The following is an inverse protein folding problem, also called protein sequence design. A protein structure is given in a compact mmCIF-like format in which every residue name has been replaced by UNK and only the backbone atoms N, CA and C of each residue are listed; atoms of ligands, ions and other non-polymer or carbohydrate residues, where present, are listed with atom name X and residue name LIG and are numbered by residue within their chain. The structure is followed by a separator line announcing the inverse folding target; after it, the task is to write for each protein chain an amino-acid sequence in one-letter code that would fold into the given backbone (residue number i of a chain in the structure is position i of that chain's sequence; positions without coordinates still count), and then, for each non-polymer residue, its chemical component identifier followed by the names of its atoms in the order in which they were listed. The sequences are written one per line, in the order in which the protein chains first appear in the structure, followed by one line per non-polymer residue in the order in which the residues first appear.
data_IF_630409446725
#
_entry.id   IF_630409446725
#
_cell.length_a   1.000
_cell.length_b   1.000
_cell.length_c   1.000
_cell.angle_alpha   90.00
_cell.angle_beta   90.00
_cell.angle_gamma   90.00
#
_symmetry.space_group_name_H-M   'P 1'
#
loop_
_entity.id
_entity.type
_entity.pdbx_description
1 polymer ?
#
# COMPACT_ATOMS: atom_id res chain seq x y z
N UNK A 1 4.66 39.04 -37.39
CA UNK A 1 4.70 38.03 -37.60
C UNK A 1 6.06 37.25 -37.62
N UNK A 2 7.34 37.77 -37.71
CA UNK A 2 8.72 37.30 -38.19
C UNK A 2 9.31 36.97 -36.73
N UNK A 3 9.27 37.67 -35.46
CA UNK A 3 9.66 37.87 -34.06
C UNK A 3 9.05 36.51 -33.51
N UNK A 4 7.55 36.37 -33.39
CA UNK A 4 7.00 35.33 -32.77
C UNK A 4 7.32 34.00 -33.55
N UNK A 5 7.77 33.69 -34.60
CA UNK A 5 8.01 32.63 -35.51
C UNK A 5 9.82 32.04 -34.58
N UNK A 6 10.04 32.81 -34.67
CA UNK A 6 11.75 32.72 -33.96
C UNK A 6 11.68 32.76 -32.18
N UNK A 7 10.71 33.07 -31.53
CA UNK A 7 10.58 32.95 -30.16
C UNK A 7 9.87 31.58 -30.17
N UNK A 8 9.13 31.27 -30.77
CA UNK A 8 8.49 29.58 -31.06
C UNK A 8 9.52 28.57 -31.48
N UNK A 9 10.20 28.98 -32.23
CA UNK A 9 11.20 28.15 -33.00
C UNK A 9 12.59 27.47 -31.91
N UNK A 10 12.50 28.96 -31.08
CA UNK A 10 13.53 28.39 -30.25
C UNK A 10 13.28 27.82 -28.62
N UNK A 11 11.56 28.10 -28.35
CA UNK A 11 11.05 27.72 -27.01
C UNK A 11 10.75 25.96 -28.00
N UNK A 12 10.59 25.48 -28.77
CA UNK A 12 10.60 24.30 -29.50
C UNK A 12 11.73 23.68 -29.15
N UNK A 13 12.86 24.34 -29.68
CA UNK A 13 14.34 23.79 -29.46
C UNK A 13 14.45 23.52 -28.04
N UNK A 14 14.58 24.72 -27.34
CA UNK A 14 14.57 24.10 -25.64
C UNK A 14 13.53 22.95 -24.93
N UNK A 15 12.57 22.86 -25.45
CA UNK A 15 11.77 21.35 -24.83
C UNK A 15 11.80 20.79 -25.30
N UNK A 16 12.76 20.35 -26.80
CA UNK A 16 13.75 19.09 -27.67
C UNK A 16 14.54 18.93 -26.68
N UNK A 17 15.48 19.45 -25.91
CA UNK A 17 16.49 19.62 -25.36
C UNK A 17 16.14 18.95 -24.30
N UNK A 18 15.25 19.67 -23.50
CA UNK A 18 14.85 18.82 -22.11
C UNK A 18 14.30 17.82 -22.23
N UNK A 19 13.95 17.09 -23.14
CA UNK A 19 13.14 15.96 -23.81
C UNK A 19 13.68 14.79 -23.73
N UNK A 20 15.00 15.63 -24.92
CA UNK A 20 15.90 14.44 -25.39
C UNK A 20 16.91 14.11 -23.33
N UNK A 21 16.93 15.22 -23.15
CA UNK A 21 17.80 15.30 -21.82
C UNK A 21 16.64 14.21 -20.71
N UNK A 22 15.78 14.72 -20.06
CA UNK A 22 15.23 13.70 -19.86
C UNK A 22 14.79 12.75 -20.27
N UNK A 23 14.31 12.72 -21.18
CA UNK A 23 14.59 10.84 -21.59
C UNK A 23 15.67 10.09 -21.46
N UNK A 24 16.94 10.49 -21.52
CA UNK A 24 18.24 10.14 -21.33
C UNK A 24 18.66 10.30 -20.15
N UNK A 25 18.37 11.03 -19.03
CA UNK A 25 18.41 11.12 -17.57
C UNK A 25 17.53 9.65 -17.14
N UNK A 26 16.16 9.33 -17.98
CA UNK A 26 15.68 8.22 -17.63
C UNK A 26 16.15 7.04 -17.89
N UNK A 27 16.47 6.87 -18.93
CA UNK A 27 17.18 5.98 -19.73
C UNK A 27 18.31 5.44 -18.74
N UNK A 28 19.52 6.68 -18.54
CA UNK A 28 20.42 6.19 -18.03
C UNK A 28 20.45 5.98 -16.59
N UNK A 29 19.00 6.57 -15.93
CA UNK A 29 18.95 5.90 -13.81
C UNK A 29 18.27 4.34 -14.28
N UNK A 30 17.21 4.49 -15.35
CA UNK A 30 16.77 2.69 -15.48
C UNK A 30 18.12 2.05 -15.92
N UNK A 31 18.88 2.39 -16.10
CA UNK A 31 20.04 1.67 -16.25
C UNK A 31 21.11 0.89 -15.15
N UNK A 32 20.78 2.59 -14.62
CA UNK A 32 22.40 2.81 -13.10
C UNK A 32 21.05 2.11 -12.41
N UNK A 33 20.24 2.24 -12.24
CA UNK A 33 19.38 1.87 -10.59
C UNK A 33 18.16 0.55 -10.90
N UNK A 34 17.76 0.65 -12.52
CA UNK A 34 16.62 -0.54 -12.03
C UNK A 34 15.30 -0.08 -12.14
N UNK A 35 14.45 -0.10 -13.09
CA UNK A 35 12.87 0.18 -13.27
C UNK A 35 12.52 -0.43 -11.48
N UNK A 36 12.56 -1.45 -10.93
CA UNK A 36 12.60 -1.97 -10.06
C UNK A 36 12.55 -1.17 -8.93
N UNK A 37 13.55 -0.57 -8.86
CA UNK A 37 13.62 0.41 -7.63
C UNK A 37 13.29 1.28 -7.78
N UNK A 38 12.82 2.46 -8.72
CA UNK A 38 12.22 3.48 -8.49
C UNK A 38 11.17 3.89 -8.59
N UNK A 39 10.42 2.11 -8.82
CA UNK A 39 9.00 2.29 -9.06
C UNK A 39 8.55 1.76 -7.55
N UNK A 40 9.75 1.17 -6.79
CA UNK A 40 9.16 0.85 -5.20
C UNK A 40 9.42 2.76 -4.63
N UNK A 41 10.29 3.12 -4.96
CA UNK A 41 10.41 4.35 -3.89
C UNK A 41 9.55 5.29 -4.12
N UNK A 42 8.87 5.13 -4.58
CA UNK A 42 7.76 6.12 -5.40
C UNK A 42 6.57 5.16 -4.68
N UNK A 43 6.12 4.05 -4.94
CA UNK A 43 5.18 3.26 -4.12
C UNK A 43 5.04 3.58 -3.01
N UNK A 44 6.79 3.47 -1.98
CA UNK A 44 6.77 3.88 -0.52
C UNK A 44 5.87 5.58 -0.30
N UNK A 45 6.47 6.53 -1.20
CA UNK A 45 6.39 7.55 -0.90
C UNK A 45 4.70 8.09 -1.03
N UNK A 46 3.96 7.57 -2.02
CA UNK A 46 2.76 7.33 -2.36
C UNK A 46 1.65 6.67 -1.15
N UNK A 47 2.27 5.52 -0.65
CA UNK A 47 1.82 4.96 0.42
C UNK A 47 0.89 5.63 0.99
N UNK A 48 1.29 6.51 2.07
CA UNK A 48 0.76 7.64 3.20
C UNK A 48 -0.43 8.59 2.79
N UNK A 49 -0.07 8.72 0.85
CA UNK A 49 -1.20 9.49 0.03
C UNK A 49 -2.52 8.39 -0.03
N UNK A 50 -2.28 7.05 -1.01
CA UNK A 50 -3.08 6.23 -0.82
C UNK A 50 -4.22 5.56 0.41
N UNK A 51 -3.36 5.72 1.37
CA UNK A 51 -3.40 4.81 2.98
C UNK A 51 -5.10 6.27 3.31
N UNK A 52 -4.79 7.48 3.62
CA UNK A 52 -5.20 8.66 3.87
C UNK A 52 -6.85 8.59 2.94
N UNK A 53 -6.47 8.63 1.27
CA UNK A 53 -7.66 8.74 0.95
C UNK A 53 -8.35 7.10 0.24
N UNK A 54 -7.85 6.44 1.58
CA UNK A 54 -8.29 5.34 1.56
C UNK A 54 -9.78 5.31 2.58
N UNK A 55 -9.65 6.25 3.28
CA UNK A 55 -10.90 6.59 4.58
C UNK A 55 -10.90 4.94 5.30
N UNK A 56 -11.67 4.79 5.76
CA UNK A 56 -12.35 3.95 6.40
C UNK A 56 -12.72 2.47 6.45
N UNK A 57 -12.64 2.32 4.57
CA UNK A 57 -12.78 1.14 3.82
C UNK A 57 -14.41 0.57 3.88
N UNK A 58 -13.98 -0.74 4.60
CA UNK A 58 -15.37 -1.80 4.86
C UNK A 58 -14.37 -2.31 6.37
N UNK A 59 -13.83 -1.30 7.29
CA UNK A 59 -12.65 -2.15 8.42
C UNK A 59 -13.44 -2.49 9.57
N UNK A 60 -14.95 -1.91 9.57
CA UNK A 60 -15.57 -1.91 10.36
C UNK A 60 -16.52 -3.61 10.39
N UNK A 61 -16.74 -4.49 8.85
CA UNK A 61 -16.87 -5.59 8.62
C UNK A 61 -16.43 -6.74 8.75
N UNK A 62 -14.54 -6.23 9.23
CA UNK A 62 -13.54 -7.23 9.27
C UNK A 62 -13.09 -7.27 10.59
N UNK A 63 -12.91 -8.33 11.20
CA UNK A 63 -11.81 -8.49 13.09
C UNK A 63 -10.97 -9.17 12.59
N UNK A 64 -9.91 -9.07 13.39
CA UNK A 64 -8.61 -9.57 13.11
C UNK A 64 -8.33 -10.49 14.83
N UNK A 65 -8.48 -11.36 15.24
CA UNK A 65 -8.49 -12.28 16.44
C UNK A 65 -7.28 -13.01 15.87
N UNK A 66 -6.31 -12.19 17.27
CA UNK A 66 -4.79 -13.00 17.83
C UNK A 66 -4.95 -13.56 18.41
N UNK A 67 -3.65 -14.52 18.25
CA UNK A 67 -3.65 -15.60 19.28
C UNK A 67 -2.18 -15.03 19.63
N UNK A 68 -1.96 -14.49 20.66
CA UNK A 68 -0.99 -14.25 20.92
C UNK A 68 0.08 -14.86 22.28
N UNK A 69 1.50 -14.76 22.49
CA UNK A 69 1.81 -15.56 24.01
C UNK A 69 1.19 -15.62 25.13
N UNK A 70 0.47 -14.43 25.42
CA UNK A 70 -0.27 -13.89 26.48
C UNK A 70 -1.40 -15.11 27.00
N UNK A 71 -2.22 -15.10 25.46
CA UNK A 71 -3.31 -15.96 25.37
C UNK A 71 -3.01 -17.19 25.50
N UNK A 72 -1.94 -17.71 24.58
CA UNK A 72 -1.25 -18.96 24.98
C UNK A 72 -0.89 -19.42 26.37
N UNK A 73 -0.49 -18.69 27.26
CA UNK A 73 0.07 -18.78 28.01
C UNK A 73 -1.02 -18.93 29.57
N UNK A 74 -2.13 -17.83 29.19
CA UNK A 74 -3.17 -18.03 30.42
C UNK A 74 -3.93 -19.49 30.20
N UNK A 75 -4.22 -19.61 28.76
CA UNK A 75 -4.58 -20.86 28.66
C UNK A 75 -3.77 -22.59 28.56
N UNK A 76 -2.34 -22.28 29.28
CA UNK A 76 -1.97 -23.21 30.07
C UNK A 76 -1.42 -23.90 28.63
N UNK A 77 -1.04 -23.37 27.16
CA UNK A 77 -0.81 -24.08 26.14
C UNK A 77 0.58 -23.54 25.35
N UNK A 78 1.70 -24.13 24.39
CA UNK A 78 2.72 -23.93 24.55
C UNK A 78 2.47 -23.51 22.47
N UNK A 79 3.47 -23.07 21.75
CA UNK A 79 2.50 -23.14 20.45
C UNK A 79 3.82 -24.28 19.67
N UNK A 80 3.22 -25.17 19.16
CA UNK A 80 1.77 -24.98 18.37
C UNK A 80 1.20 -25.57 19.53
N UNK A 81 0.02 -25.41 19.41
CA UNK A 81 -1.23 -24.70 20.36
C UNK A 81 -2.06 -26.37 19.91
N UNK A 82 -2.37 -27.23 21.44
CA UNK A 82 -3.40 -28.27 21.15
C UNK A 82 -4.55 -28.13 20.08
N UNK A 83 -4.92 -29.16 19.54
CA UNK A 83 -6.31 -28.97 18.70
C UNK A 83 -7.39 -28.39 19.75
N UNK A 84 -7.36 -29.43 20.86
CA UNK A 84 -8.41 -28.72 21.55
C UNK A 84 -8.50 -27.26 21.97
N UNK A 85 -7.72 -26.58 22.17
CA UNK A 85 -7.41 -24.99 21.83
C UNK A 85 -8.31 -24.22 20.95
N UNK A 86 -8.14 -24.97 19.67
CA UNK A 86 -8.53 -24.21 18.51
C UNK A 86 -9.67 -24.35 18.48
N UNK A 87 -10.48 -25.68 18.94
CA UNK A 87 -12.01 -26.39 19.17
C UNK A 87 -12.57 -24.95 19.90
N UNK A 88 -11.99 -24.91 21.46
CA UNK A 88 -12.59 -23.89 22.27
C UNK A 88 -12.34 -22.58 21.73
N UNK A 89 -11.56 -22.09 21.18
CA UNK A 89 -11.29 -20.88 20.79
C UNK A 89 -12.95 -20.77 19.03
N UNK A 90 -13.00 -21.66 19.00
CA UNK A 90 -13.82 -21.62 17.67
C UNK A 90 -15.00 -21.62 18.08
N UNK A 91 -15.23 -22.34 19.38
CA UNK A 91 -16.48 -22.92 20.07
C UNK A 91 -16.77 -21.26 20.52
N UNK A 92 -15.82 -20.61 21.11
CA UNK A 92 -16.33 -18.86 21.79
C UNK A 92 -16.40 -18.13 20.67
N UNK A 93 -16.12 -18.11 19.63
CA UNK A 93 -16.24 -17.50 18.29
C UNK A 93 -17.88 -17.94 18.17
N UNK A 94 -17.86 -18.90 17.73
CA UNK A 94 -19.31 -19.39 17.52
C UNK A 94 -20.53 -18.93 17.96
N UNK A 95 -20.47 -18.64 19.29
CA UNK A 95 -21.20 -18.21 20.64
C UNK A 95 -22.44 -16.61 19.84
N UNK A 96 -21.03 -15.61 19.16
CA UNK A 96 -21.43 -14.52 18.71
C UNK A 96 -22.23 -15.01 17.08
N UNK A 97 -21.87 -15.71 16.30
CA UNK A 97 -22.90 -15.66 15.20
C UNK A 97 -22.07 -14.50 14.38
N UNK A 98 -20.62 -14.89 14.15
CA UNK A 98 -20.44 -14.08 13.02
C UNK A 98 -20.51 -14.65 12.05
N UNK A 99 -20.34 -14.31 10.91
CA UNK A 99 -20.96 -14.16 9.33
C UNK A 99 -19.72 -15.19 8.52
N UNK A 100 -18.45 -15.14 8.54
CA UNK A 100 -17.40 -16.18 8.31
C UNK A 100 -16.28 -16.13 9.13
N UNK A 101 -15.67 -17.31 9.45
CA UNK A 101 -14.77 -17.64 10.56
C UNK A 101 -13.61 -18.30 9.13
N UNK A 102 -12.23 -17.22 9.07
CA UNK A 102 -10.93 -17.90 8.35
C UNK A 102 -10.00 -18.03 9.39
N UNK A 103 -9.89 -19.16 9.49
CA UNK A 103 -8.42 -20.04 10.39
C UNK A 103 -6.82 -19.80 9.67
N UNK A 104 -6.17 -18.87 9.22
CA UNK A 104 -4.57 -18.53 9.35
C UNK A 104 -4.09 -19.29 9.87
N UNK A 105 -4.01 -20.93 10.12
CA UNK A 105 -3.34 -21.82 10.95
C UNK A 105 -3.29 -23.03 9.89
N UNK A 106 -1.79 -23.36 9.52
CA UNK A 106 -1.54 -24.32 9.04
C UNK A 106 -1.82 -25.71 9.38
N UNK A 107 -2.57 -26.58 9.28
CA UNK A 107 -2.79 -28.00 9.78
C UNK A 107 -2.40 -28.68 9.10
N UNK A 108 -1.03 -29.23 8.08
CA UNK A 108 -0.60 -29.96 7.67
C UNK A 108 0.32 -30.94 8.34
N UNK A 109 0.68 -31.05 9.20
CA UNK A 109 1.81 -31.92 10.37
C UNK A 109 1.12 -32.93 11.09
N UNK A 110 1.43 -34.18 10.52
CA UNK A 110 0.38 -35.02 11.52
C UNK A 110 1.02 -35.06 12.96
N UNK A 111 0.13 -34.57 13.52
CA UNK A 111 0.72 -34.62 15.28
C UNK A 111 0.27 -35.69 16.42
N UNK A 112 0.83 -36.13 17.52
CA UNK A 112 0.03 -36.75 18.31
C UNK A 112 -0.46 -36.38 18.95
N UNK A 113 -2.28 -36.19 18.93
CA UNK A 113 -2.76 -35.22 19.65
C UNK A 113 -4.49 -35.55 19.76
N UNK A 114 -4.82 -36.36 20.80
CA UNK A 114 -6.20 -37.07 20.67
C UNK A 114 -6.91 -35.92 20.79
N UNK A 115 -6.97 -34.54 20.84
CA UNK A 115 -7.94 -33.77 20.70
C UNK A 115 -7.98 -33.38 19.48
N UNK A 116 -7.62 -34.16 18.49
CA UNK A 116 -8.01 -33.79 17.08
C UNK A 116 -9.59 -33.99 16.68
N UNK A 117 -9.97 -34.50 16.97
CA UNK A 117 -11.26 -35.17 17.19
C UNK A 117 -12.07 -33.66 17.78
N UNK A 118 -12.33 -32.96 18.60
CA UNK A 118 -12.62 -32.27 18.89
C UNK A 118 -12.39 -30.44 17.72
N UNK A 119 -11.80 -30.57 17.31
CA UNK A 119 -11.51 -29.15 16.54
C UNK A 119 -12.39 -29.93 14.91
N UNK A 120 -12.46 -31.03 14.81
CA UNK A 120 -13.58 -31.27 13.38
C UNK A 120 -14.44 -31.31 13.56
N UNK A 121 -14.83 -31.90 14.71
CA UNK A 121 -16.54 -31.53 15.19
C UNK A 121 -16.70 -30.52 15.52
N UNK A 122 -16.34 -28.93 15.81
CA UNK A 122 -16.06 -28.08 16.07
C UNK A 122 -16.47 -27.22 14.87
N UNK A 123 -15.54 -27.23 13.82
CA UNK A 123 -15.34 -26.45 12.90
C UNK A 123 -16.73 -27.23 11.91
N UNK A 124 -17.27 -28.31 11.83
CA UNK A 124 -18.44 -28.82 11.49
C UNK A 124 -19.75 -27.96 12.14
N UNK A 125 -19.80 -28.02 13.52
CA UNK A 125 -20.76 -27.08 14.30
C UNK A 125 -21.01 -25.85 14.05
N UNK A 126 -19.53 -25.49 14.08
CA UNK A 126 -19.79 -23.66 13.73
C UNK A 126 -20.75 -23.98 12.14
N UNK A 127 -19.91 -24.49 11.16
CA UNK A 127 -20.49 -24.43 9.63
C UNK A 127 -22.54 -24.60 10.10
N UNK A 128 -22.64 -25.76 10.54
CA UNK A 128 -23.99 -26.22 10.79
C UNK A 128 -24.91 -24.90 11.32
N UNK A 129 -24.47 -23.93 12.17
CA UNK A 129 -24.50 -23.15 13.15
C UNK A 129 -24.78 -21.77 11.76
N UNK A 130 -24.86 -21.92 10.46
CA UNK A 130 -24.68 -21.13 9.82
C UNK A 130 -23.69 -19.97 9.44
N UNK A 131 -22.74 -20.29 9.99
CA UNK A 131 -21.33 -19.47 9.71
C UNK A 131 -20.43 -20.17 8.78
N UNK A 132 -19.56 -18.90 7.43
CA UNK A 132 -18.91 -19.93 6.96
C UNK A 132 -17.73 -20.04 7.20
N UNK A 133 -16.62 -21.47 7.26
CA UNK A 133 -15.73 -21.46 8.06
C UNK A 133 -14.66 -21.68 6.85
N UNK A 134 -13.77 -20.70 6.51
CA UNK A 134 -12.31 -21.22 5.86
C UNK A 134 -11.31 -21.43 6.46
N UNK A 135 -10.03 -22.76 5.93
CA UNK A 135 -9.33 -23.01 6.28
C UNK A 135 -7.63 -22.75 5.62
N UNK A 136 -7.08 -22.12 6.08
CA UNK A 136 -5.49 -21.67 5.24
C UNK A 136 -5.25 -23.56 4.72
N UNK A 137 -4.83 -23.01 3.33
CA UNK A 137 -3.18 -24.12 3.42
C UNK A 137 -2.33 -23.18 2.49
N UNK A 138 -0.66 -23.71 2.66
CA UNK A 138 0.19 -23.32 1.87
C UNK A 138 0.70 -24.27 0.99
N UNK A 139 0.99 -24.04 -0.12
CA UNK A 139 1.85 -24.71 -1.11
C UNK A 139 3.14 -25.90 -0.14
N UNK A 140 3.01 -27.46 -0.16
CA UNK A 140 3.80 -28.01 0.32
C UNK A 140 4.96 -28.15 -0.83
N UNK A 141 5.80 -29.63 -0.16
CA UNK A 141 7.06 -29.79 -0.92
C UNK A 141 6.78 -30.37 -2.39
N UNK A 142 5.66 -31.39 -2.22
CA UNK A 142 4.94 -31.89 -3.55
C UNK A 142 4.06 -30.93 -4.62
N UNK A 143 4.01 -29.49 -3.71
CA UNK A 143 3.60 -28.30 -4.18
C UNK A 143 1.78 -28.58 -4.41
N UNK A 144 1.59 -29.35 -3.79
CA UNK A 144 0.21 -29.17 -3.57
C UNK A 144 -0.40 -28.61 -2.12
N UNK A 145 -1.71 -28.03 -2.47
CA UNK A 145 -2.32 -27.34 -1.45
C UNK A 145 -3.27 -28.64 -0.28
N UNK A 146 -2.40 -29.08 0.58
CA UNK A 146 -2.91 -30.21 1.40
C UNK A 146 -3.14 -29.64 3.24
N UNK A 147 -3.81 -29.98 3.45
CA UNK A 147 -3.91 -30.46 5.04
C UNK A 147 -4.31 -31.43 5.15
N UNK A 148 -4.02 -32.14 6.84
CA UNK A 148 -3.91 -33.39 7.45
C UNK A 148 -5.31 -34.01 6.60
N UNK A 149 -4.98 -35.53 5.94
CA UNK A 149 -6.20 -36.31 5.42
C UNK A 149 -7.70 -35.82 6.42
N UNK A 150 -7.58 -36.06 7.63
CA UNK A 150 -8.93 -35.98 8.14
C UNK A 150 -9.50 -34.76 8.27
N UNK A 151 -8.80 -33.72 8.21
CA UNK A 151 -9.55 -32.66 7.43
C UNK A 151 -9.80 -32.19 6.02
N UNK A 152 -9.08 -32.76 5.54
CA UNK A 152 -9.27 -32.65 3.81
C UNK A 152 -10.98 -33.89 3.74
N UNK A 153 -11.20 -34.94 4.36
CA UNK A 153 -11.95 -35.48 4.02
C UNK A 153 -13.47 -34.83 4.51
N UNK A 154 -13.32 -33.30 5.28
CA UNK A 154 -14.47 -32.80 5.50
C UNK A 154 -14.32 -31.27 4.92
N UNK A 155 -13.43 -31.10 4.03
CA UNK A 155 -12.85 -29.63 3.24
C UNK A 155 -14.55 -30.02 1.99
N UNK A 156 -15.19 -28.79 1.32
CA UNK A 156 -16.14 -28.69 0.58
C UNK A 156 -17.45 -28.95 1.58
N UNK A 157 -17.73 -29.91 2.43
CA UNK A 157 -18.71 -29.94 3.42
C UNK A 157 -19.09 -29.32 4.92
N UNK A 158 -18.03 -28.65 5.16
CA UNK A 158 -17.47 -28.22 6.60
C UNK A 158 -16.85 -26.98 6.31
N UNK A 159 -16.13 -27.15 5.66
CA UNK A 159 -15.27 -25.85 5.47
C UNK A 159 -14.94 -25.76 4.26
N UNK A 160 -14.35 -24.52 3.57
CA UNK A 160 -13.56 -24.45 2.32
C UNK A 160 -11.99 -23.95 2.39
N UNK A 161 -11.60 -25.11 1.80
CA UNK A 161 -10.09 -24.97 1.84
C UNK A 161 -9.72 -23.61 0.96
N UNK A 162 -8.83 -23.02 1.50
CA UNK A 162 -8.46 -21.63 0.45
C UNK A 162 -6.69 -21.26 0.49
N UNK A 163 -6.58 -20.96 -0.88
CA UNK A 163 -4.86 -21.01 -1.20
C UNK A 163 -4.09 -19.80 -0.12
N UNK A 164 -3.35 -19.66 0.97
CA UNK A 164 -2.20 -18.64 1.79
C UNK A 164 -1.22 -18.85 1.04
N UNK A 165 -0.87 -17.97 -0.09
CA UNK A 165 0.33 -17.42 -0.81
C UNK A 165 0.63 -15.96 -1.06
N UNK A 166 1.91 -15.90 0.17
CA UNK A 166 2.16 -14.35 0.00
C UNK A 166 3.90 -14.20 -0.42
N UNK A 167 4.46 -12.98 -1.43
CA UNK A 167 5.34 -13.10 -2.56
C UNK A 167 5.65 -12.21 -1.83
N UNK A 168 6.74 -11.79 -1.18
CA UNK A 168 7.49 -10.66 -0.78
C UNK A 168 8.25 -9.94 -1.84
N UNK A 169 7.94 -8.86 -2.08
CA UNK A 169 8.93 -8.00 -2.97
C UNK A 169 10.17 -8.22 -2.73
N UNK A 170 10.70 -8.58 -4.38
CA UNK A 170 12.02 -8.78 -4.03
C UNK A 170 12.88 -8.17 -3.46
N UNK A 171 12.47 -6.15 -3.91
CA UNK A 171 13.95 -5.88 -3.57
C UNK A 171 13.64 -5.11 -2.12
N UNK A 172 11.90 -5.18 -1.45
CA UNK A 172 12.16 -4.31 -0.76
C UNK A 172 11.41 -5.04 0.78
N UNK A 173 10.64 -6.19 -0.11
CA UNK A 173 10.11 -7.05 0.86
C UNK A 173 9.18 -7.18 1.36
N UNK A 174 8.12 -5.67 1.08
CA UNK A 174 7.00 -4.80 1.36
C UNK A 174 5.80 -6.01 0.73
N UNK A 175 4.46 -5.81 1.49
CA UNK A 175 3.23 -6.54 0.86
C UNK A 175 2.44 -5.48 -0.22
N UNK A 176 3.12 -5.19 -1.13
CA UNK A 176 2.12 -4.48 -2.32
C UNK A 176 1.18 -5.32 -3.21
N UNK A 177 1.60 -6.79 -2.96
CA UNK A 177 0.48 -7.02 -3.83
C UNK A 177 -0.23 -8.56 -3.63
N UNK A 178 -1.16 -9.27 -3.65
CA UNK A 178 -1.91 -10.20 -2.94
C UNK A 178 -2.50 -11.03 -4.43
N UNK A 179 -2.24 -12.02 -4.08
CA UNK A 179 -2.84 -13.21 -5.38
C UNK A 179 -3.78 -13.35 -4.96
N UNK A 180 -5.04 -13.10 -5.93
CA UNK A 180 -6.28 -13.58 -5.26
C UNK A 180 -6.68 -15.04 -5.95
N UNK A 181 -6.09 -15.78 -6.13
CA UNK A 181 -5.95 -17.11 -6.27
C UNK A 181 -4.56 -18.02 -7.22
N UNK A 182 -4.76 -19.39 -7.39
CA UNK A 182 -3.48 -19.97 -7.78
C UNK A 182 -3.74 -20.31 -8.97
N UNK A 183 -3.01 -20.44 -9.84
CA UNK A 183 -3.11 -20.48 -11.42
C UNK A 183 -4.57 -21.68 -11.78
N UNK A 184 -5.46 -21.74 -12.22
CA UNK A 184 -6.53 -22.03 -12.99
C UNK A 184 -7.69 -21.92 -11.99
N UNK A 185 -7.69 -20.68 -11.03
CA UNK A 185 -9.19 -20.43 -10.30
C UNK A 185 -10.06 -19.95 -10.97
N UNK A 186 -10.01 -19.04 -12.31
CA UNK A 186 -10.33 -18.24 -12.66
C UNK A 186 -10.65 -18.89 -14.13
N UNK A 187 -10.57 -19.71 -14.20
CA UNK A 187 -10.31 -20.47 -16.11
C UNK A 187 -11.22 -22.00 -16.10
N UNK A 188 -11.81 -22.27 -14.94
CA UNK A 188 -12.75 -23.73 -14.77
C UNK A 188 -11.72 -24.86 -14.58
N UNK A 189 -10.52 -24.46 -14.36
CA UNK A 189 -9.69 -25.28 -13.66
C UNK A 189 -9.36 -25.07 -12.40
N UNK A 190 -8.95 -26.85 -11.99
CA UNK A 190 -8.96 -26.51 -10.44
C UNK A 190 -7.79 -25.96 -9.74
N UNK A 191 -7.76 -24.56 -9.40
CA UNK A 191 -6.94 -23.56 -8.52
C UNK A 191 -7.76 -23.29 -7.51
N UNK A 192 -7.32 -22.90 -6.47
CA UNK A 192 -7.68 -22.92 -5.09
C UNK A 192 -7.51 -21.25 -5.07
N UNK A 193 -8.98 -20.60 -4.44
CA UNK A 193 -9.34 -19.32 -4.39
C UNK A 193 -8.51 -18.88 -2.81
N UNK A 194 -7.94 -17.43 -3.25
CA UNK A 194 -7.34 -16.78 -1.83
C UNK A 194 -8.61 -16.72 -0.55
N UNK A 195 -7.66 -16.42 0.51
CA UNK A 195 -8.42 -16.38 1.72
C UNK A 195 -9.28 -14.86 1.21
N UNK A 196 -8.66 -13.90 0.80
CA UNK A 196 -9.26 -12.30 0.68
C UNK A 196 -10.76 -12.67 -0.41
N UNK A 197 -10.66 -13.63 -1.73
CA UNK A 197 -11.63 -13.98 -2.56
C UNK A 197 -12.56 -14.73 -2.00
N UNK A 198 -11.81 -16.28 -1.40
CA UNK A 198 -13.58 -16.77 -1.00
C UNK A 198 -14.18 -16.17 -0.07
N UNK A 199 -14.04 -15.04 0.91
CA UNK A 199 -14.33 -14.93 1.81
C UNK A 199 -15.10 -13.36 1.63
N UNK A 200 -14.40 -12.52 0.71
CA UNK A 200 -15.71 -11.94 -0.19
C UNK A 200 -16.68 -12.09 -0.80
N UNK A 201 -16.48 -13.76 -1.62
CA UNK A 201 -18.00 -14.70 -2.12
C UNK A 201 -18.79 -14.64 -1.66
N UNK A 202 -18.54 -14.86 0.10
CA UNK A 202 -19.78 -15.18 0.93
C UNK A 202 -20.74 -14.06 1.03
N UNK A 203 -20.56 -12.60 0.28
CA UNK A 203 -21.30 -11.98 0.11
C UNK A 203 -22.54 -11.89 -1.27
N UNK A 204 -22.34 -13.15 -1.67
CA UNK A 204 -22.58 -12.89 -3.16
C UNK A 204 -22.07 -12.47 -4.57
N UNK A 205 -21.68 -11.21 -4.33
CA UNK A 205 -20.39 -11.03 -5.24
C UNK A 205 -19.34 -11.68 -5.56
N UNK A 206 -19.17 -11.23 -7.10
CA UNK A 206 -18.19 -12.22 -7.80
C UNK A 206 -16.79 -10.91 -8.41
N UNK A 207 -15.46 -11.52 -8.50
CA UNK A 207 -14.66 -10.52 -9.14
C UNK A 207 -13.86 -11.01 -10.29
N UNK A 208 -13.67 -10.85 -11.38
CA UNK A 208 -12.98 -11.41 -12.72
C UNK A 208 -11.81 -11.66 -12.05
N UNK A 209 -10.89 -13.34 -11.89
CA UNK A 209 -9.58 -13.46 -11.54
C UNK A 209 -8.66 -13.46 -12.58
N UNK A 210 -8.37 -11.97 -12.94
CA UNK A 210 -7.07 -12.31 -13.91
C UNK A 210 -5.65 -12.95 -13.91
N UNK A 211 -5.03 -12.81 -14.52
CA UNK A 211 -3.59 -13.34 -14.53
C UNK A 211 -2.43 -12.51 -13.46
N UNK A 212 -3.29 -11.64 -12.94
CA UNK A 212 -2.81 -10.58 -12.46
C UNK A 212 -2.96 -9.89 -10.83
N UNK A 213 -1.74 -10.01 -9.92
CA UNK A 213 -2.23 -9.89 -8.44
C UNK A 213 -2.84 -8.56 -8.50
N UNK A 214 -3.47 -8.74 -7.35
CA UNK A 214 -4.37 -7.38 -6.66
C UNK A 214 -2.97 -5.94 -6.15
N UNK A 215 -2.89 -5.18 -6.52
CA UNK A 215 -2.27 -4.03 -5.79
C UNK A 215 -2.82 -3.77 -4.56
N UNK A 216 -2.51 -3.84 -3.32
CA UNK A 216 -2.34 -3.77 -2.26
C UNK A 216 -2.73 -1.98 -1.24
N UNK A 217 -3.88 -1.31 -1.77
CA UNK A 217 -4.12 -0.26 -0.48
C UNK A 217 -4.10 -0.16 0.48
N UNK A 218 -2.80 0.10 1.86
CA UNK A 218 -2.87 0.05 2.82
C UNK A 218 -3.58 1.46 3.71
N UNK A 219 -5.02 0.66 4.67
CA UNK A 219 -5.29 2.01 4.80
C UNK A 219 -4.45 2.85 5.96
N UNK A 220 -4.36 4.13 6.77
CA UNK A 220 -3.48 4.57 7.30
C UNK A 220 -4.52 5.29 8.59
N UNK A 221 -5.57 4.98 8.79
CA UNK A 221 -6.58 5.26 9.58
C UNK A 221 -5.99 4.12 10.65
N UNK A 222 -5.70 4.41 11.92
CA UNK A 222 -5.39 3.15 13.15
C UNK A 222 -6.68 2.56 13.84
N UNK A 223 -7.12 0.98 13.77
CA UNK A 223 -8.02 0.82 14.74
C UNK A 223 -8.08 1.09 15.97
N UNK A 224 -8.88 1.64 16.94
CA UNK A 224 -8.97 1.71 18.49
C UNK A 224 -8.15 0.44 19.21
N UNK A 225 -8.11 -1.00 18.34
CA UNK A 225 -7.38 -2.10 19.63
C UNK A 225 -6.52 -2.48 18.05
N UNK A 226 -4.96 -2.40 18.26
CA UNK A 226 -4.27 -2.64 17.26
C UNK A 226 -3.09 -3.91 17.99
N UNK A 227 -2.59 -4.13 17.48
CA UNK A 227 -1.39 -5.29 17.73
C UNK A 227 -0.56 -4.08 18.98
N UNK A 228 -0.85 -4.98 20.11
CA UNK A 228 -0.46 -4.46 21.47
C UNK A 228 1.22 -4.90 21.80
N UNK A 229 1.98 -4.88 20.78
CA UNK A 229 3.44 -5.47 21.01
C UNK A 229 4.15 -4.11 21.69
N UNK A 230 5.07 -4.27 22.54
CA UNK A 230 5.60 -3.34 23.63
C UNK A 230 7.20 -3.59 23.25
N UNK A 231 7.69 -2.54 22.76
CA UNK A 231 9.13 -2.36 22.53
C UNK A 231 10.05 -1.53 23.46
N UNK A 232 10.92 -1.61 23.72
CA UNK A 232 11.89 -0.98 24.69
C UNK A 232 12.31 0.25 23.66
N UNK A 233 12.25 1.35 24.29
CA UNK A 233 12.07 2.91 24.14
C UNK A 233 14.08 2.62 23.85
N UNK A 234 14.73 2.72 22.63
CA UNK A 234 16.10 2.91 22.84
C UNK A 234 16.56 3.80 23.50
N UNK A 235 16.35 5.28 23.58
CA UNK A 235 17.05 6.11 24.02
C UNK A 235 16.74 6.18 25.67
N UNK A 236 15.58 5.90 26.22
CA UNK A 236 15.03 5.63 27.42
C UNK A 236 15.07 4.55 28.25
N UNK A 237 15.41 3.39 27.47
CA UNK A 237 14.82 1.86 28.44
C UNK A 237 13.87 2.06 28.13
N UNK A 238 12.48 2.10 28.48
CA UNK A 238 11.42 2.20 29.16
C UNK A 238 10.51 1.46 27.91
N UNK A 239 9.37 0.78 28.60
CA UNK A 239 8.38 0.25 27.50
C UNK A 239 7.34 0.94 26.94
N UNK A 240 7.70 1.36 25.52
CA UNK A 240 6.62 1.92 24.66
C UNK A 240 5.78 0.88 23.50
N UNK A 241 5.14 1.55 23.11
CA UNK A 241 3.72 0.82 22.11
C UNK A 241 4.98 0.74 20.65
N UNK A 242 4.35 -0.03 19.98
CA UNK A 242 5.33 -0.42 18.95
C UNK A 242 5.51 0.59 17.48
N UNK A 243 3.85 1.04 17.62
CA UNK A 243 2.95 1.57 16.63
C UNK A 243 2.36 3.06 17.51
N UNK A 244 2.31 4.01 16.34
CA UNK A 244 1.29 5.38 16.56
C UNK A 244 0.28 5.57 15.54
N UNK A 245 -0.51 6.03 16.03
CA UNK A 245 -1.82 6.88 15.30
C UNK A 245 -1.15 8.00 14.30
N UNK A 246 -1.81 7.56 13.53
CA UNK A 246 -2.05 8.29 11.44
C UNK A 246 -1.64 10.03 12.23
N UNK A 247 -0.63 10.78 11.87
CA UNK A 247 -0.74 12.20 11.99
C UNK A 247 -0.95 12.78 10.33
N UNK A 248 -2.13 12.37 9.93
CA UNK A 248 -2.86 12.41 8.92
C UNK A 248 -1.68 13.07 7.71
N UNK A 249 -1.53 14.42 7.49
CA UNK A 249 -0.88 15.02 6.60
C UNK A 249 0.82 15.10 6.84
N UNK A 250 1.23 14.62 8.28
CA UNK A 250 1.90 14.95 8.71
C UNK A 250 2.85 14.19 8.17
N UNK A 251 1.90 12.57 7.72
CA UNK A 251 2.61 11.40 7.16
C UNK A 251 3.78 11.55 5.93
N UNK A 252 3.48 12.56 4.99
CA UNK A 252 3.98 12.96 3.66
C UNK A 252 5.19 13.47 4.06
N UNK A 253 5.48 14.15 5.49
CA UNK A 253 6.86 14.92 6.00
C UNK A 253 8.07 13.65 5.63
N UNK A 254 9.21 14.15 5.42
CA UNK A 254 11.10 13.27 5.02
C UNK A 254 10.87 12.54 6.44
N UNK A 255 10.83 11.41 6.89
CA UNK A 255 11.90 10.81 8.48
C UNK A 255 11.95 11.40 9.31
N UNK A 256 13.49 11.93 8.67
CA UNK A 256 14.03 12.81 9.85
C UNK A 256 13.29 13.97 10.23
N UNK A 257 12.63 14.98 9.05
CA UNK A 257 11.58 16.02 9.59
C UNK A 257 10.97 15.63 10.39
N UNK A 258 9.75 14.17 10.17
CA UNK A 258 8.72 14.16 10.67
C UNK A 258 9.31 13.48 12.46
N UNK A 259 10.25 12.72 12.42
CA UNK A 259 11.08 12.50 13.69
C UNK A 259 11.27 14.15 14.85
N UNK A 260 11.46 15.09 14.45
CA UNK A 260 11.78 16.75 14.67
C UNK A 260 10.69 17.12 14.85
N UNK A 261 9.67 17.24 14.46
CA UNK A 261 8.33 17.69 14.94
C UNK A 261 7.38 16.53 16.21
N UNK A 262 7.95 15.43 16.04
CA UNK A 262 6.76 14.31 16.52
C UNK A 262 7.67 13.34 17.10
N UNK A 263 7.62 13.05 18.55
CA UNK A 263 8.44 12.35 19.48
C UNK A 263 8.32 10.70 18.98
N UNK A 264 7.51 10.44 18.45
CA UNK A 264 6.94 8.75 17.91
C UNK A 264 7.12 9.10 16.23
N UNK A 265 7.65 9.97 15.92
CA UNK A 265 7.42 10.73 14.28
C UNK A 265 8.86 9.57 13.39
N UNK A 266 9.40 8.42 14.09
CA UNK A 266 9.66 7.02 13.82
C UNK A 266 9.09 5.91 13.60
N UNK A 267 8.26 5.97 14.42
CA UNK A 267 7.18 4.75 14.84
C UNK A 267 6.10 4.35 13.43
N UNK A 268 5.85 3.35 13.14
CA UNK A 268 4.93 2.80 12.15
C UNK A 268 3.86 3.10 12.78
N UNK A 269 3.00 3.04 11.70
CA UNK A 269 1.30 3.38 12.30
C UNK A 269 0.73 2.62 12.59
N UNK A 270 -0.06 2.30 13.59
CA UNK A 270 -1.09 1.32 14.20
C UNK A 270 -1.32 0.48 13.30
N UNK A 271 -2.36 -0.76 12.95
CA UNK A 271 -2.92 -1.78 12.31
C UNK A 271 -4.60 -1.36 11.58
N UNK A 272 -4.52 -1.24 10.98
CA UNK A 272 -5.89 -0.40 9.88
C UNK A 272 -6.87 -1.22 10.66
N UNK A 273 -6.95 -2.57 10.57
CA UNK A 273 -8.19 -3.29 11.78
C UNK A 273 -7.85 -3.45 13.05
N UNK A 274 -9.34 -3.58 13.55
CA UNK A 274 -9.76 -3.77 14.82
C UNK A 274 -9.75 -5.34 15.33
N UNK A 275 -8.51 -5.33 16.58
CA UNK A 275 -7.98 -6.28 16.84
C UNK A 275 -8.82 -6.97 18.40
N UNK A 276 -9.01 -8.40 18.25
CA UNK A 276 -9.50 -9.30 19.30
C UNK A 276 -8.21 -9.79 19.83
N UNK A 277 -8.25 -9.83 21.22
CA UNK A 277 -7.43 -11.13 21.73
C UNK A 277 -8.01 -12.16 21.94
N UNK A 278 -7.45 -13.45 21.68
CA UNK A 278 -7.80 -14.41 21.91
C UNK A 278 -8.36 -14.56 23.64
N UNK A 279 -7.21 -14.21 24.41
CA UNK A 279 -7.51 -14.15 26.02
C UNK A 279 -8.46 -13.74 26.12
N UNK A 280 -9.17 -12.26 25.19
CA UNK A 280 -10.34 -11.79 25.94
C UNK A 280 -11.85 -12.65 26.12
N UNK A 281 -11.92 -13.48 25.28
CA UNK A 281 -12.77 -14.63 24.99
C UNK A 281 -13.14 -15.53 26.19
N UNK A 282 -12.07 -15.57 26.81
CA UNK A 282 -12.17 -15.86 28.11
C UNK A 282 -12.34 -14.91 29.28
N UNK A 283 -12.90 -14.23 29.34
CA UNK A 283 -12.98 -13.15 30.30
C UNK A 283 -14.54 -12.83 30.03
N UNK A 284 -15.46 -12.87 30.94
CA UNK A 284 -17.22 -12.84 30.70
C UNK A 284 -17.55 -11.97 31.69
N UNK A 285 -17.23 -10.65 31.73
CA UNK A 285 -18.21 -9.90 32.38
C UNK A 285 -19.29 -9.39 31.36
N UNK A 286 -20.50 -8.96 31.92
CA UNK A 286 -21.65 -8.50 31.04
C UNK A 286 -21.02 -7.75 30.05
N UNK A 287 -20.53 -6.66 30.51
CA UNK A 287 -20.06 -5.49 29.70
C UNK A 287 -19.55 -5.63 28.63
N UNK A 288 -17.88 -7.20 28.73
CA UNK A 288 -17.47 -7.30 27.71
C UNK A 288 -17.68 -8.25 26.90
N UNK A 289 -18.90 -9.25 27.17
CA UNK A 289 -19.64 -10.36 26.24
C UNK A 289 -20.37 -9.19 25.68
N UNK A 290 -21.18 -7.95 26.36
CA UNK A 290 -22.11 -6.80 25.39
C UNK A 290 -20.84 -6.39 24.22
N UNK A 291 -19.87 -6.02 24.30
CA UNK A 291 -18.85 -5.57 23.50
C UNK A 291 -18.17 -6.84 22.72
N UNK A 292 -17.54 -7.50 23.41
CA UNK A 292 -17.42 -9.31 21.93
C UNK A 292 -18.33 -9.14 21.11
N UNK A 293 -19.95 -9.17 21.45
CA UNK A 293 -21.11 -9.23 20.60
C UNK A 293 -20.80 -8.21 19.60
N UNK A 294 -20.76 -6.79 19.94
CA UNK A 294 -20.87 -5.89 18.74
C UNK A 294 -19.59 -5.88 17.93
N UNK A 295 -18.67 -6.96 18.44
CA UNK A 295 -17.74 -7.40 17.81
C UNK A 295 -17.35 -8.21 16.61
N UNK A 296 -18.24 -9.02 16.82
CA UNK A 296 -17.93 -10.25 16.13
C UNK A 296 -18.89 -10.66 15.61
N UNK A 297 -20.56 -10.42 16.01
CA UNK A 297 -21.44 -10.83 15.55
C UNK A 297 -21.67 -10.07 14.28
N UNK A 298 -22.02 -10.97 12.90
CA UNK A 298 -22.39 -10.44 11.55
C UNK A 298 -21.04 -9.95 10.89
N UNK A 299 -19.86 -10.07 11.98
CA UNK A 299 -18.70 -9.82 11.08
C UNK A 299 -18.07 -10.84 10.67
N UNK A 300 -16.95 -10.36 9.32
CA UNK A 300 -15.65 -11.94 9.07
C UNK A 300 -14.70 -11.22 9.97
N UNK A 301 -14.56 -12.78 10.90
CA UNK A 301 -13.44 -13.45 11.64
C UNK A 301 -12.02 -13.52 11.05
N UNK A 302 -11.05 -13.36 11.13
CA UNK A 302 -9.69 -13.91 10.47
C UNK A 302 -9.10 -14.06 11.89
N UNK A 303 -9.00 -15.80 12.18
CA UNK A 303 -7.98 -15.79 13.74
C UNK A 303 -6.80 -16.14 12.49
N UNK A 304 -5.62 -15.64 13.19
CA UNK A 304 -3.98 -15.28 13.40
C UNK A 304 -3.64 -15.85 14.48
N UNK A 305 -2.02 -15.54 14.28
CA UNK A 305 -1.23 -15.57 15.41
C UNK A 305 0.04 -14.45 15.37
N UNK A 306 0.38 -13.84 16.84
CA UNK A 306 1.10 -13.15 17.09
C UNK A 306 2.14 -13.12 17.84
N UNK A 307 2.42 -14.42 17.39
CA UNK A 307 3.51 -15.12 18.92
C UNK A 307 5.22 -14.55 18.35
N UNK A 308 5.78 -14.19 19.37
CA UNK A 308 7.11 -14.36 19.40
C UNK A 308 8.48 -14.81 18.72
N UNK A 309 8.42 -15.78 18.81
CA UNK A 309 9.05 -16.87 17.96
C UNK A 309 8.34 -17.45 16.40
N UNK A 310 7.38 -16.54 16.40
CA UNK A 310 6.88 -16.76 14.60
C UNK A 310 7.15 -16.17 13.49
N UNK A 311 7.33 -17.53 12.55
CA UNK A 311 8.20 -16.56 11.15
C UNK A 311 6.77 -15.41 10.32
N UNK A 312 5.43 -15.86 10.70
CA UNK A 312 4.16 -15.29 10.31
C UNK A 312 3.65 -13.89 10.18
N UNK A 313 4.81 -13.15 9.62
CA UNK A 313 5.13 -12.00 9.74
C UNK A 313 5.35 -11.50 8.39
N UNK A 314 4.58 -10.08 7.87
CA UNK A 314 4.60 -9.41 6.80
C UNK A 314 4.73 -8.04 7.31
N UNK A 315 5.96 -6.98 5.74
CA UNK A 315 6.15 -6.04 5.89
C UNK A 315 5.09 -4.81 5.08
N UNK A 316 4.38 -4.38 5.85
CA UNK A 316 3.60 -3.49 5.72
C UNK A 316 4.15 -1.77 5.09
N UNK A 317 4.06 -1.33 3.98
CA UNK A 317 4.24 0.14 4.02
C UNK A 317 4.21 0.94 4.86
N UNK A 318 2.61 1.23 5.63
CA UNK A 318 2.15 1.81 6.30
C UNK A 318 2.80 1.03 8.01
N UNK A 319 2.17 0.15 8.38
CA UNK A 319 2.17 -0.77 9.36
C UNK A 319 3.48 -1.06 10.20
N UNK A 320 4.49 -1.35 9.50
CA UNK A 320 5.89 -1.94 9.22
C UNK A 320 5.64 -3.49 9.65
N UNK A 321 6.12 -4.26 10.22
CA UNK A 321 5.98 -5.41 10.43
C UNK A 321 4.46 -5.82 11.46
N UNK A 322 3.73 -6.70 10.67
CA UNK A 322 2.76 -7.14 11.36
C UNK A 322 1.82 -8.55 11.06
N UNK A 323 1.53 -8.93 12.20
CA UNK A 323 0.85 -10.62 11.61
C UNK A 323 0.63 -10.42 10.22
N UNK A 324 0.48 -12.23 9.63
CA UNK A 324 0.10 -12.54 8.84
C UNK A 324 -1.25 -11.88 8.19
N UNK A 325 -1.84 -13.03 9.15
CA UNK A 325 -3.63 -12.43 8.70
C UNK A 325 -3.69 -11.14 8.42
N UNK A 326 -3.34 -9.87 9.00
CA UNK A 326 -3.75 -8.48 8.63
C UNK A 326 -3.35 -8.45 6.64
N UNK A 327 -2.37 -9.20 6.24
CA UNK A 327 -2.10 -9.04 5.25
C UNK A 327 -4.07 -9.50 4.16
N UNK A 328 -4.26 -10.43 4.73
CA UNK A 328 -5.98 -11.16 4.12
C UNK A 328 -7.39 -9.95 4.57
N UNK A 329 -6.90 -9.55 5.85
CA UNK A 329 -7.63 -8.79 6.21
C UNK A 329 -8.30 -7.28 5.18
N UNK A 330 -7.00 -7.07 5.09
CA UNK A 330 -6.49 -5.94 4.20
C UNK A 330 -6.78 -5.89 2.53
N UNK A 331 -6.64 -7.13 1.96
CA UNK A 331 -7.20 -7.35 0.80
C UNK A 331 -8.47 -8.00 0.84
N UNK A 332 -9.09 -8.27 1.41
CA UNK A 332 -10.47 -8.77 1.83
C UNK A 332 -11.27 -6.92 1.93
N UNK A 333 -10.67 -6.31 2.65
CA UNK A 333 -11.09 -5.06 2.71
C UNK A 333 -11.43 -4.25 1.43
N UNK A 334 -10.22 -4.14 0.51
CA UNK A 334 -9.97 -3.84 -0.74
C UNK A 334 -10.75 -4.19 -2.08
N UNK A 335 -11.18 -5.61 -1.65
CA UNK A 335 -12.38 -5.99 -2.05
C UNK A 335 -13.69 -5.50 -2.56
N UNK A 336 -13.56 -5.30 -0.87
CA UNK A 336 -15.16 -4.95 -0.68
C UNK A 336 -15.15 -3.54 -0.81
N UNK A 337 -14.19 -2.73 -0.68
CA UNK A 337 -14.35 -1.47 -1.41
C UNK A 337 -14.18 -1.33 -2.54
N UNK A 338 -13.64 -2.08 -3.78
CA UNK A 338 -13.31 -1.54 -4.82
C UNK A 338 -14.02 -2.93 -6.00
N UNK A 339 -14.57 -4.03 -5.40
CA UNK A 339 -15.34 -4.69 -5.89
C UNK A 339 -14.10 -5.12 -7.31
N UNK A 340 -14.71 -5.35 -8.39
CA UNK A 340 -14.66 -5.66 -9.63
C UNK A 340 -13.67 -4.51 -10.44
N UNK A 341 -13.57 -3.33 -9.60
CA UNK A 341 -12.87 -1.73 -9.45
C UNK A 341 -11.14 -2.06 -9.24
N UNK A 342 -10.67 -3.29 -8.55
CA UNK A 342 -9.55 -3.41 -7.48
C UNK A 342 -8.37 -2.62 -8.55
N UNK A 343 -7.65 -2.28 -7.58
CA UNK A 343 -6.20 -1.56 -8.14
C UNK A 343 -5.45 -3.32 -8.95
N UNK A 344 -5.10 -3.22 -10.12
CA UNK A 344 -4.32 -4.38 -10.70
C UNK A 344 -3.04 -3.96 -10.63
N UNK A 345 -2.11 -4.79 -10.29
CA UNK A 345 -0.46 -4.84 -9.93
C UNK A 345 0.21 -5.10 -11.52
N UNK A 346 -0.15 -4.10 -12.16
CA UNK A 346 0.79 -3.49 -13.44
C UNK A 346 1.89 -3.77 -13.52
N UNK A 347 2.83 -4.57 -13.87
CA UNK A 347 4.38 -4.47 -13.98
C UNK A 347 4.49 -3.23 -15.46
N UNK A 348 4.75 -2.07 -15.45
CA UNK A 348 5.09 -1.46 -16.32
C UNK A 348 6.21 -2.01 -17.27
N UNK A 349 5.78 -3.09 -18.10
CA UNK A 349 6.19 -3.11 -18.86
C UNK A 349 6.60 -2.71 -20.19
N UNK A 350 7.91 -1.88 -20.69
CA UNK A 350 8.18 -0.93 -21.96
C UNK A 350 7.94 -2.63 -22.95
N UNK A 351 6.52 -2.65 -22.90
CA UNK A 351 6.58 -3.35 -24.81
C UNK A 351 5.49 -2.18 -25.28
N UNK A 352 6.45 -2.70 -26.88
CA UNK A 352 6.85 -1.34 -27.97
C UNK A 352 4.63 -1.37 -28.62
N UNK A 353 4.31 -2.40 -27.85
CA UNK A 353 2.34 -2.15 -28.27
C UNK A 353 1.56 -1.52 -27.52
N UNK A 354 2.05 -1.21 -26.87
CA UNK A 354 1.55 0.27 -26.12
C UNK A 354 1.78 1.61 -26.15
N UNK A 355 1.63 1.72 -27.84
CA UNK A 355 1.64 3.09 -28.44
C UNK A 355 0.85 4.06 -27.05
N UNK A 356 0.12 3.86 -26.72
CA UNK A 356 -0.93 5.24 -26.29
C UNK A 356 -0.09 5.37 -24.72
N UNK A 357 0.68 4.27 -24.27
CA UNK A 357 1.09 4.95 -23.17
C UNK A 357 2.51 5.79 -23.55
N UNK A 358 3.54 5.34 -24.38
CA UNK A 358 4.23 6.66 -24.93
C UNK A 358 3.92 7.97 -25.48
N UNK A 359 2.55 7.62 -26.15
CA UNK A 359 1.85 8.87 -26.49
C UNK A 359 1.45 9.90 -25.19
N UNK A 360 0.59 9.52 -24.44
CA UNK A 360 0.11 10.21 -23.73
C UNK A 360 1.34 10.79 -22.28
N UNK A 361 2.71 10.06 -22.13
CA UNK A 361 3.67 10.44 -21.85
C UNK A 361 4.36 11.40 -22.70
N UNK A 362 4.13 11.69 -23.54
CA UNK A 362 5.23 12.62 -24.24
C UNK A 362 4.27 13.54 -24.30
N UNK A 363 2.40 13.87 -24.41
CA UNK A 363 1.72 14.50 -24.15
C UNK A 363 1.62 15.52 -23.40
N UNK A 364 1.94 14.24 -21.92
CA UNK A 364 1.58 15.20 -20.66
C UNK A 364 3.35 15.78 -20.31
N UNK A 365 4.52 15.68 -20.38
CA UNK A 365 5.41 16.55 -20.73
C UNK A 365 5.46 17.21 -21.33
N UNK A 366 4.50 17.25 -22.63
CA UNK A 366 4.57 18.70 -23.45
C UNK A 366 3.60 19.35 -22.37
N UNK A 367 2.52 19.25 -21.96
CA UNK A 367 1.63 19.85 -21.06
C UNK A 367 1.75 20.30 -19.88
N UNK A 368 2.98 19.82 -19.14
CA UNK A 368 3.40 19.97 -18.00
C UNK A 368 4.51 21.30 -18.03
N UNK A 369 4.96 20.96 -19.40
CA UNK A 369 6.48 22.28 -19.81
C UNK A 369 5.58 23.74 -20.47
N UNK A 370 5.01 23.24 -21.04
CA UNK A 370 4.30 24.85 -21.64
C UNK A 370 3.44 25.30 -21.43
N UNK A 371 2.20 24.46 -20.83
CA UNK A 371 1.06 25.09 -20.20
C UNK A 371 1.71 26.39 -19.21
N UNK A 372 2.31 26.16 -18.04
CA UNK A 372 2.94 26.92 -17.24
C UNK A 372 3.46 27.87 -18.00
N UNK A 373 4.18 27.76 -18.50
CA UNK A 373 5.07 29.00 -19.28
C UNK A 373 4.13 29.88 -20.33
N UNK A 374 3.32 29.51 -20.67
CA UNK A 374 2.27 30.17 -21.80
C UNK A 374 1.46 30.64 -20.84
N UNK A 375 0.88 30.28 -19.94
CA UNK A 375 -0.03 31.29 -18.55
C UNK A 375 0.73 31.97 -17.82
N UNK A 376 1.62 32.15 -17.41
CA UNK A 376 2.54 33.27 -16.94
C UNK A 376 2.80 34.00 -17.87
N UNK A 377 3.39 33.64 -19.32
CA UNK A 377 3.34 35.04 -19.90
C UNK A 377 1.79 35.60 -20.27
N UNK A 378 1.04 35.08 -20.67
CA UNK A 378 -0.21 35.46 -20.46
C UNK A 378 -0.56 36.76 -19.44
N UNK A 379 -0.44 36.23 -18.31
CA UNK A 379 -0.21 36.80 -16.75
C UNK A 379 0.51 37.98 -16.90
N UNK A 380 1.32 38.51 -17.72
CA UNK A 380 2.31 39.32 -17.73
C UNK A 380 3.49 39.54 -16.45
N UNK A 381 3.48 38.34 -15.65
CA UNK A 381 4.33 37.74 -15.33
C UNK A 381 6.13 37.27 -15.98
N UNK A 382 6.64 37.92 -17.25
CA UNK A 382 7.52 37.66 -17.96
C UNK A 382 8.67 38.59 -16.96
N UNK A 383 9.57 38.59 -16.90
CA UNK A 383 10.93 38.86 -16.12
C UNK A 383 11.05 39.65 -16.85
N UNK A 384 10.92 40.43 -17.76
CA UNK A 384 11.85 41.25 -18.73
C UNK A 384 13.18 42.01 -17.78
N UNK A 385 14.27 41.11 -18.70
CA UNK A 385 15.55 41.68 -18.10
C UNK A 385 15.57 42.85 -17.61
N UNK A 386 16.45 43.49 -17.04
CA UNK A 386 16.99 44.80 -16.98
C UNK A 386 18.41 44.80 -16.66
N UNK A 387 19.16 45.61 -17.22
CA UNK A 387 20.47 45.36 -17.42
C UNK A 387 21.16 46.02 -16.17
N UNK A 388 22.38 44.81 -16.06
CA UNK A 388 22.91 44.96 -14.68
C UNK A 388 23.46 46.10 -13.88
N UNK A 389 23.33 46.47 -12.60
CA UNK A 389 24.05 47.43 -11.87
C UNK A 389 24.28 47.62 -10.19
N UNK A 390 22.98 46.70 -9.77
CA UNK A 390 22.96 47.17 -8.59
C UNK A 390 22.20 45.37 -7.80
N UNK A 391 22.06 44.98 -6.55
CA UNK A 391 21.74 44.19 -6.06
C UNK A 391 20.35 44.61 -5.77
N UNK A 392 19.40 44.13 -6.75
CA UNK A 392 17.64 43.62 -7.16
C UNK A 392 17.38 43.14 -5.95
N UNK A 393 17.29 43.19 -4.65
CA UNK A 393 15.96 41.71 -3.81
C UNK A 393 15.03 41.69 -4.23
N UNK A 394 14.32 43.18 -4.91
CA UNK A 394 12.84 42.84 -5.18
C UNK A 394 12.54 42.20 -6.60
N UNK A 395 13.38 42.25 -7.51
CA UNK A 395 13.67 41.32 -8.84
C UNK A 395 13.95 39.87 -8.48
N UNK A 396 14.68 39.81 -7.58
CA UNK A 396 15.26 37.93 -6.93
C UNK A 396 13.70 37.69 -6.42
N UNK A 397 12.97 38.78 -5.26
CA UNK A 397 12.02 37.77 -4.71
C UNK A 397 10.64 37.62 -5.87
N UNK A 398 10.58 38.66 -6.41
CA UNK A 398 10.21 38.17 -7.87
C UNK A 398 10.00 37.44 -8.81
N UNK A 399 11.10 36.99 -8.58
CA UNK A 399 12.15 35.49 -9.58
C UNK A 399 11.30 34.38 -8.89
N UNK A 400 11.99 34.76 -7.61
CA UNK A 400 11.38 33.19 -6.63
C UNK A 400 9.52 33.02 -6.96
N UNK A 401 9.14 34.17 -6.82
CA UNK A 401 7.90 34.02 -6.28
C UNK A 401 7.10 33.30 -7.54
N UNK A 402 7.57 33.64 -8.76
CA UNK A 402 7.24 33.50 -10.25
C UNK A 402 7.87 31.55 -10.49
N UNK A 403 8.67 31.15 -9.76
CA UNK A 403 9.27 29.64 -9.61
C UNK A 403 7.97 29.41 -9.25
N UNK A 404 8.08 29.89 -7.78
CA UNK A 404 7.05 28.91 -6.54
C UNK A 404 5.44 28.65 -7.06
N UNK A 405 4.98 30.03 -8.00
CA UNK A 405 3.75 29.95 -8.72
C UNK A 405 3.85 29.03 -10.20
N UNK A 406 4.96 28.65 -10.77
CA UNK A 406 5.19 27.93 -11.94
C UNK A 406 5.47 26.25 -11.81
N UNK A 407 5.89 25.89 -10.40
CA UNK A 407 6.16 24.82 -10.15
C UNK A 407 4.99 24.31 -9.12
N UNK A 408 3.84 25.19 -8.51
CA UNK A 408 2.41 25.09 -8.33
C UNK A 408 1.12 24.61 -9.59
N UNK A 409 1.50 25.30 -10.58
CA UNK A 409 1.13 25.26 -11.91
C UNK A 409 0.98 23.92 -12.84
N UNK A 410 2.45 23.62 -12.46
CA UNK A 410 2.59 22.15 -13.51
C UNK A 410 1.95 21.15 -12.12
N UNK A 411 2.48 21.37 -10.73
CA UNK A 411 1.95 20.01 -9.88
C UNK A 411 -0.22 19.95 -10.38
N UNK A 412 -0.68 21.24 -10.33
CA UNK A 412 -1.85 21.11 -10.68
C UNK A 412 -2.37 20.28 -12.22
N UNK A 413 -1.74 20.95 -12.88
CA UNK A 413 -1.70 20.55 -14.67
C UNK A 413 -1.04 18.80 -14.37
N UNK A 414 0.01 18.46 -13.74
CA UNK A 414 0.04 17.12 -13.66
C UNK A 414 -1.02 16.16 -13.01
N UNK A 415 -1.33 16.62 -11.49
CA UNK A 415 -2.73 16.13 -11.15
C UNK A 415 -3.97 15.84 -11.78
N UNK A 416 -4.27 16.63 -12.75
CA UNK A 416 -5.44 16.46 -13.92
C UNK A 416 -5.12 15.56 -14.83
N UNK A 417 -3.53 15.37 -15.11
CA UNK A 417 -3.05 14.46 -15.80
C UNK A 417 -3.18 12.83 -15.17
N UNK A 418 -2.56 12.99 -14.34
CA UNK A 418 -3.29 11.78 -13.67
C UNK A 418 -4.25 11.26 -13.37
N UNK A 419 -5.41 11.99 -12.81
CA UNK A 419 -6.54 12.03 -12.27
C UNK A 419 -7.55 11.04 -13.68
N UNK A 420 -7.32 12.05 -15.11
CA UNK A 420 -7.32 11.25 -16.82
C UNK A 420 -6.80 10.00 -17.02
N UNK A 421 -5.60 9.75 -16.77
CA UNK A 421 -4.79 8.57 -16.87
C UNK A 421 -5.41 7.92 -15.69
N UNK A 422 -5.84 7.82 -14.76
CA UNK A 422 -6.63 6.87 -14.24
C UNK A 422 -7.48 6.24 -14.30
N UNK A 423 -8.97 7.10 -14.54
CA UNK A 423 -9.72 6.92 -14.77
C UNK A 423 -10.13 6.48 -16.44
N UNK A 424 -9.46 6.96 -17.15
CA UNK A 424 -9.63 6.77 -19.09
C UNK A 424 -8.99 5.37 -19.24
N UNK A 425 -7.66 5.37 -19.26
CA UNK A 425 -6.52 4.62 -19.23
C UNK A 425 -5.79 3.23 -18.48
N UNK A 426 -6.51 3.58 -17.14
CA UNK A 426 -5.90 2.76 -16.38
C UNK A 426 -4.65 2.28 -16.22
N UNK A 427 -3.88 3.17 -16.02
CA UNK A 427 -2.72 3.74 -15.89
C UNK A 427 -2.22 3.76 -14.84
N UNK A 428 -1.10 2.92 -14.67
CA UNK A 428 -0.38 3.04 -13.38
C UNK A 428 0.43 4.58 -12.74
N UNK A 429 0.30 5.23 -11.61
CA UNK A 429 -0.09 6.86 -11.22
C UNK A 429 1.38 7.18 -11.38
N UNK A 430 2.31 6.01 -11.30
CA UNK A 430 3.70 6.01 -11.06
C UNK A 430 4.08 6.71 -12.75
N UNK A 431 3.99 6.15 -13.62
CA UNK A 431 4.86 7.15 -14.83
C UNK A 431 4.60 8.19 -14.72
N UNK A 432 3.36 8.93 -14.58
CA UNK A 432 3.05 10.74 -14.94
C UNK A 432 4.12 11.01 -13.74
N UNK A 433 4.31 11.07 -12.48
CA UNK A 433 4.89 11.02 -11.40
C UNK A 433 6.42 11.19 -11.82
N UNK A 434 6.84 10.49 -12.47
CA UNK A 434 8.19 10.48 -13.50
C UNK A 434 8.49 11.56 -14.22
N UNK A 435 7.48 12.08 -15.17
CA UNK A 435 7.79 12.75 -15.55
C UNK A 435 7.76 14.01 -14.80
N UNK A 436 7.00 14.23 -14.25
CA UNK A 436 6.52 15.25 -13.34
C UNK A 436 7.85 16.20 -12.91
N UNK A 437 8.29 14.72 -12.31
CA UNK A 437 9.28 15.18 -11.39
C UNK A 437 10.66 15.24 -11.82
N UNK A 438 10.99 14.93 -13.20
CA UNK A 438 12.06 15.19 -14.47
C UNK A 438 11.94 16.22 -15.01
N UNK A 439 10.57 17.05 -15.14
CA UNK A 439 10.34 18.44 -15.74
C UNK A 439 10.39 19.03 -14.47
N UNK A 440 10.29 18.90 -13.16
CA UNK A 440 10.42 19.81 -11.72
C UNK A 440 12.01 19.70 -11.82
N UNK A 441 12.66 19.05 -11.69
CA UNK A 441 14.74 18.67 -12.34
C UNK A 441 14.68 19.69 -13.29
N UNK A 442 14.17 19.40 -14.38
CA UNK A 442 14.83 20.25 -15.78
C UNK A 442 14.50 21.43 -15.19
N UNK A 443 13.50 22.07 -15.02
CA UNK A 443 13.26 23.73 -14.20
C UNK A 443 14.26 23.93 -13.10
N UNK A 444 14.02 23.31 -12.12
CA UNK A 444 15.10 23.67 -11.03
C UNK A 444 16.48 23.96 -11.70
N UNK A 445 16.94 23.41 -12.72
CA UNK A 445 18.10 23.32 -13.26
C UNK A 445 18.80 24.72 -13.74
N UNK A 446 17.74 25.01 -14.87
CA UNK A 446 17.33 26.13 -15.64
C UNK A 446 16.96 27.46 -14.63
N UNK A 447 16.43 27.36 -13.31
CA UNK A 447 15.81 28.25 -12.29
C UNK A 447 17.40 28.49 -11.31
N UNK A 448 18.43 27.80 -11.05
CA UNK A 448 19.66 27.62 -10.42
C UNK A 448 20.70 28.51 -11.13
N UNK A 449 20.52 28.01 -12.60
CA UNK A 449 21.69 29.15 -13.61
C UNK A 449 21.00 30.38 -13.62
N UNK A 450 20.24 30.76 -13.72
CA UNK A 450 19.26 32.55 -14.04
C UNK A 450 19.60 32.76 -12.67
N UNK A 451 19.18 32.03 -11.19
CA UNK A 451 19.50 32.74 -9.82
C UNK A 451 21.21 32.92 -9.49
N UNK A 452 22.12 32.09 -9.95
CA UNK A 452 23.50 32.14 -9.76
C UNK A 452 23.59 33.34 -10.74
N UNK A 453 23.61 33.90 -11.52
CA UNK A 453 23.91 35.04 -12.69
C UNK A 453 22.64 36.27 -12.31
N UNK A 454 22.10 36.32 -11.56
CA UNK A 454 21.33 37.13 -10.77
C UNK A 454 21.73 37.90 -9.48
N UNK A 455 22.55 36.43 -8.58
CA UNK A 455 23.07 37.11 -7.34
C UNK A 455 24.69 37.27 -7.24
N UNK A 456 25.61 36.76 -8.67
CA UNK A 456 26.41 37.19 -9.03
C UNK A 456 27.06 36.85 -10.71
N UNK A 457 26.17 38.62 -10.63
CA UNK A 457 26.36 38.99 -12.33
C UNK A 457 28.42 38.57 -12.70
N UNK A 458 28.59 37.89 -13.77
CA UNK A 458 29.68 37.85 -14.09
C UNK A 458 30.05 39.51 -15.06
N UNK A 459 31.07 40.01 -14.40
CA UNK A 459 31.94 41.18 -14.83
C UNK A 459 32.82 40.44 -15.56
N UNK A 460 32.27 40.71 -17.05
CA UNK A 460 33.27 40.83 -18.47
C UNK A 460 33.97 41.83 -18.35
N UNK A 461 35.16 41.51 -17.67
CA UNK A 461 36.25 42.48 -18.32
C UNK A 461 36.23 42.78 -19.41
N UNK A 462 35.98 44.29 -19.75
CA UNK A 462 35.85 44.83 -21.27
C UNK A 462 37.55 44.91 -21.81
N UNK A 463 38.12 43.84 -22.57
CA UNK A 463 38.99 43.92 -23.31
C UNK A 463 38.54 45.46 -24.74
N UNK A 464 38.88 46.12 -23.93
CA UNK A 464 39.59 47.26 -24.97
C UNK A 464 41.52 48.05 -24.61
N UNK A 465 42.00 47.20 -25.48
CA UNK A 465 43.51 47.57 -25.56
C UNK A 465 43.58 46.88 -27.05
#
# INVERSE_FOLDING_TARGET
MSADRKTFKRRMGECLFALAVGLLLTMMMEWAVGEDFMTRQQARAYAPIAGITYGEGSRDDIRVLLIDDAALAAAGQEWPARYSYSARLLRAVGQYQPKAVFVDIYYSARRDDDSLRSLLDQVCALHAQGTRVFMATARNRDQQYSLRPELEALAGRCFEKVAVSYTPDELDRLAWTYNLGTPGAGHGAAGLKSAALALYETSGKTVPVEHHAMALTWGSHSAAHGVDWVVNNPETGKPTSYCRNTLGLGELMPPGMRSSFYTDGDKPICVFHETIRAGALASTTPEEDAHLRQLIAGKVVLIGTALSDSNDLVLSPLHGRIPGVYLHAMALDNLMNFGADYARAMHLSFDVSNIKLLLFLVVAMVLVTLLPKQLMEWLGWSLARKPAGKHDWRGAARYLLSCVVRVLLSLAVGCVLLWIGQYWLGLGFLSIINVMVLTMLAEWFDFNEKLLDYIFPHHEASEAH
#
